data_IF_399101326602
#
_entry.id   IF_399101326602
#
_cell.length_a   1.000
_cell.length_b   1.000
_cell.length_c   1.000
_cell.angle_alpha   90.00
_cell.angle_beta   90.00
_cell.angle_gamma   90.00
#
_symmetry.space_group_name_H-M   'P 1'
#
loop_
_entity.id
_entity.type
_entity.pdbx_description
1 polymer ?
#
# COMPACT_ATOMS: atom_id res chain seq x y z
N UNK A 1 -26.66 29.11 -57.99
CA UNK A 1 -27.26 28.39 -56.54
C UNK A 1 -26.05 27.41 -56.09
N UNK A 2 -25.30 26.80 -57.35
CA UNK A 2 -24.32 26.10 -56.81
C UNK A 2 -22.96 26.08 -55.98
N UNK A 3 -22.45 27.53 -56.02
CA UNK A 3 -21.68 27.93 -55.03
C UNK A 3 -21.61 28.00 -53.78
N UNK A 4 -23.27 28.50 -53.17
CA UNK A 4 -23.17 28.93 -52.19
C UNK A 4 -23.29 27.84 -51.29
N UNK A 5 -23.85 26.45 -51.70
CA UNK A 5 -24.05 25.57 -50.76
C UNK A 5 -22.72 24.79 -50.62
N UNK A 6 -21.81 24.81 -51.71
CA UNK A 6 -20.19 24.41 -51.27
C UNK A 6 -19.78 25.40 -50.32
N UNK A 7 -19.72 26.71 -50.27
CA UNK A 7 -19.00 27.16 -48.93
C UNK A 7 -19.46 27.28 -47.73
N UNK A 8 -21.30 26.84 -47.30
CA UNK A 8 -21.67 26.22 -46.04
C UNK A 8 -21.22 25.27 -45.69
N UNK A 9 -21.44 24.19 -46.42
CA UNK A 9 -19.97 22.38 -46.60
C UNK A 9 -18.45 22.97 -46.10
N UNK A 10 -18.29 23.43 -46.72
CA UNK A 10 -16.58 23.91 -46.06
C UNK A 10 -16.89 24.19 -44.85
N UNK A 11 -17.14 25.41 -44.47
CA UNK A 11 -17.11 25.86 -43.32
C UNK A 11 -17.74 24.78 -41.66
N UNK A 12 -18.75 24.12 -42.25
CA UNK A 12 -19.20 23.51 -41.65
C UNK A 12 -17.92 21.95 -41.04
N UNK A 13 -17.25 21.69 -42.31
CA UNK A 13 -16.47 20.77 -42.07
C UNK A 13 -15.16 21.17 -41.61
N UNK A 14 -14.66 22.78 -41.28
CA UNK A 14 -13.53 22.92 -40.76
C UNK A 14 -13.91 23.24 -39.73
N UNK A 15 -15.19 23.51 -39.22
CA UNK A 15 -15.79 24.01 -37.79
C UNK A 15 -15.64 22.39 -37.21
N UNK A 16 -16.30 21.54 -37.48
CA UNK A 16 -15.95 20.13 -37.36
C UNK A 16 -14.42 20.09 -36.94
N UNK A 17 -13.63 19.80 -37.68
CA UNK A 17 -12.12 20.17 -37.88
C UNK A 17 -11.27 20.68 -36.42
N UNK A 18 -11.64 21.72 -36.59
CA UNK A 18 -11.17 22.71 -35.27
C UNK A 18 -11.78 22.20 -33.90
N UNK A 19 -12.85 21.80 -33.69
CA UNK A 19 -13.84 21.09 -32.48
C UNK A 19 -12.95 19.64 -32.52
N UNK A 20 -12.48 19.15 -33.21
CA UNK A 20 -11.74 17.50 -33.13
C UNK A 20 -10.75 17.71 -32.58
N UNK A 21 -9.68 18.71 -33.45
CA UNK A 21 -8.47 19.33 -32.81
C UNK A 21 -8.36 19.94 -30.96
N UNK A 22 -9.13 20.83 -30.77
CA UNK A 22 -9.60 21.63 -29.87
C UNK A 22 -10.13 20.18 -28.94
N UNK A 23 -10.62 19.34 -28.79
CA UNK A 23 -10.70 18.04 -27.74
C UNK A 23 -9.89 16.93 -27.69
N UNK A 24 -8.84 16.90 -28.81
CA UNK A 24 -7.67 16.24 -28.65
C UNK A 24 -6.30 17.06 -27.97
N UNK A 25 -6.69 18.39 -27.83
CA UNK A 25 -5.31 19.13 -27.32
C UNK A 25 -6.01 19.16 -25.69
N UNK A 26 -6.99 19.22 -25.57
CA UNK A 26 -7.42 19.59 -24.19
C UNK A 26 -7.74 18.06 -23.09
N UNK A 27 -7.83 17.22 -24.16
CA UNK A 27 -7.57 15.60 -23.72
C UNK A 27 -6.32 15.37 -23.01
N UNK A 28 -5.40 15.64 -24.38
CA UNK A 28 -3.30 15.47 -23.88
C UNK A 28 -2.91 16.86 -22.71
N UNK A 29 -3.92 17.77 -22.51
CA UNK A 29 -3.40 18.76 -21.89
C UNK A 29 -4.15 18.52 -20.29
N UNK A 30 -5.20 18.07 -20.38
CA UNK A 30 -5.64 17.08 -18.71
C UNK A 30 -4.43 15.62 -18.57
N UNK A 31 -4.58 14.96 -19.60
CA UNK A 31 -3.36 13.78 -19.63
C UNK A 31 -2.12 14.17 -19.07
N UNK A 32 -1.50 15.10 -19.44
CA UNK A 32 -0.24 16.16 -19.14
C UNK A 32 -0.21 16.33 -17.78
N UNK A 33 -1.50 17.24 -17.67
CA UNK A 33 -1.65 17.74 -15.73
C UNK A 33 -1.69 16.92 -15.07
N UNK A 34 -2.59 15.52 -15.08
CA UNK A 34 -2.40 14.84 -14.40
C UNK A 34 -1.35 13.52 -13.93
N UNK A 35 -0.49 13.45 -15.62
CA UNK A 35 1.16 12.95 -14.95
C UNK A 35 2.15 13.96 -14.46
N UNK A 36 1.72 15.17 -14.34
CA UNK A 36 2.67 16.13 -13.72
C UNK A 36 2.15 16.07 -12.37
N UNK A 37 1.16 16.23 -12.18
CA UNK A 37 0.36 15.94 -10.21
C UNK A 37 0.70 14.85 -10.01
N UNK A 38 0.88 13.16 -10.78
CA UNK A 38 1.18 11.95 -10.13
C UNK A 38 2.71 11.98 -10.00
N UNK A 39 3.45 13.01 -10.80
CA UNK A 39 5.23 12.87 -10.79
C UNK A 39 5.80 13.71 -9.82
N UNK A 40 4.92 15.08 -9.57
CA UNK A 40 5.16 16.44 -9.05
C UNK A 40 4.47 16.22 -7.35
N UNK A 41 3.32 15.77 -7.41
CA UNK A 41 2.10 16.71 -6.61
C UNK A 41 2.47 15.77 -5.21
N UNK A 42 3.54 15.35 -4.93
CA UNK A 42 3.46 13.84 -4.18
C UNK A 42 4.36 14.67 -2.77
N UNK A 43 4.19 14.18 -1.50
CA UNK A 43 5.07 14.34 0.07
C UNK A 43 6.56 13.82 -0.26
N UNK A 44 7.46 14.64 -0.12
CA UNK A 44 9.01 13.84 -0.06
C UNK A 44 8.85 12.88 0.80
N UNK A 45 8.89 12.11 0.92
CA UNK A 45 9.64 10.44 1.39
C UNK A 45 10.56 10.40 2.26
N UNK A 46 11.65 11.68 2.40
CA UNK A 46 12.62 11.97 3.34
C UNK A 46 12.06 12.59 4.78
N UNK A 47 10.91 13.47 4.53
CA UNK A 47 10.80 14.32 5.59
C UNK A 47 9.03 13.63 5.88
N UNK A 48 8.32 12.72 5.54
CA UNK A 48 7.36 12.10 5.60
C UNK A 48 7.15 11.49 7.03
N UNK A 49 6.06 11.75 8.15
CA UNK A 49 6.09 11.10 9.19
C UNK A 49 6.11 9.37 9.04
N UNK A 50 6.56 9.26 10.25
CA UNK A 50 6.76 7.68 10.22
C UNK A 50 6.84 7.70 11.91
N UNK A 51 6.25 8.60 12.26
CA UNK A 51 6.26 8.26 14.05
C UNK A 51 4.77 7.03 14.49
N UNK A 52 4.49 7.28 15.94
CA UNK A 52 3.37 5.92 15.33
C UNK A 52 2.04 7.02 15.65
N UNK A 53 1.06 6.49 15.35
CA UNK A 53 -0.08 6.64 15.29
C UNK A 53 -1.09 7.15 16.45
N UNK A 54 -0.35 6.46 17.79
CA UNK A 54 -1.27 5.83 18.80
C UNK A 54 -2.51 5.08 18.92
N UNK A 55 -2.10 3.93 17.93
CA UNK A 55 -2.84 2.77 18.08
C UNK A 55 -2.98 1.47 18.74
N UNK A 56 -1.44 1.10 18.89
CA UNK A 56 -1.21 0.31 19.55
C UNK A 56 -0.90 0.93 20.80
N UNK A 57 -0.85 -0.20 22.12
CA UNK A 57 -0.74 -0.13 23.14
C UNK A 57 0.29 -0.56 23.74
N UNK A 58 1.21 0.75 24.78
CA UNK A 58 2.59 0.86 25.01
C UNK A 58 3.13 -0.77 25.44
N UNK A 59 4.25 -1.11 25.02
CA UNK A 59 4.48 -2.07 25.91
C UNK A 59 4.98 -2.21 26.87
N UNK A 60 5.10 -1.42 27.44
CA UNK A 60 5.30 -1.60 29.03
C UNK A 60 4.40 -1.63 29.83
N UNK A 61 2.77 -1.11 29.78
CA UNK A 61 1.81 -0.69 30.07
C UNK A 61 1.01 -2.37 29.57
N UNK A 62 1.34 -2.68 28.24
CA UNK A 62 0.56 -3.82 27.60
C UNK A 62 1.54 -5.53 28.19
N UNK A 63 1.08 -6.39 29.03
CA UNK A 63 1.60 -7.40 29.43
C UNK A 63 1.25 -8.91 28.78
N UNK A 64 0.10 -8.30 28.04
CA UNK A 64 -0.30 -9.91 27.10
C UNK A 64 0.38 -9.87 25.57
N UNK A 65 0.20 -11.33 25.33
CA UNK A 65 0.98 -10.81 23.75
C UNK A 65 -0.27 -10.79 23.05
N UNK A 66 0.66 -9.89 21.65
CA UNK A 66 -0.34 -8.73 20.96
C UNK A 66 0.08 -9.35 19.63
N UNK A 67 -1.36 -9.44 18.66
CA UNK A 67 -1.24 -9.79 17.44
C UNK A 67 -1.48 -8.44 16.41
N UNK A 68 -1.03 -7.57 15.58
CA UNK A 68 -2.13 -5.97 14.52
C UNK A 68 -1.38 -6.53 13.67
N UNK A 69 -2.57 -6.69 12.90
CA UNK A 69 -2.40 -6.37 11.68
C UNK A 69 -2.97 -5.31 10.62
N UNK A 70 -1.98 -4.33 10.65
CA UNK A 70 -2.29 -3.00 9.90
C UNK A 70 -2.44 -2.58 8.34
N UNK A 71 -3.45 -1.95 8.09
CA UNK A 71 -3.02 -1.48 6.43
C UNK A 71 -2.83 0.67 6.38
N UNK A 72 -1.90 0.98 5.32
CA UNK A 72 -1.96 2.12 5.17
C UNK A 72 -1.62 2.23 3.70
N UNK A 73 -2.40 3.84 3.27
CA UNK A 73 -2.39 3.84 1.78
C UNK A 73 -0.95 4.29 1.91
N UNK A 74 -0.47 3.25 0.16
CA UNK A 74 0.91 3.67 -0.53
C UNK A 74 1.20 5.34 -0.89
N UNK A 75 2.68 5.31 -0.76
CA UNK A 75 3.12 6.39 -1.10
C UNK A 75 3.08 7.10 -2.11
N UNK A 76 2.95 8.47 -2.13
CA UNK A 76 1.98 9.14 -3.16
C UNK A 76 0.91 9.28 -4.21
N UNK A 77 0.86 8.76 -5.14
CA UNK A 77 -0.15 8.86 -6.34
C UNK A 77 -0.73 7.39 -6.36
N UNK A 78 0.39 6.41 -5.55
CA UNK A 78 -0.25 4.59 -5.54
C UNK A 78 -1.40 4.85 -4.82
N UNK A 79 -1.27 5.76 -3.68
CA UNK A 79 -2.52 5.65 -2.56
C UNK A 79 -3.23 5.80 -2.69
N UNK A 80 -3.80 6.29 -4.02
CA UNK A 80 -5.25 6.01 -4.25
C UNK A 80 -5.89 4.45 -5.00
N UNK A 81 -4.77 4.20 -5.02
CA UNK A 81 -5.46 2.55 -5.41
C UNK A 81 -4.68 1.93 -4.69
N UNK A 82 -4.12 1.42 -3.88
CA UNK A 82 -3.32 0.67 -3.08
C UNK A 82 -2.89 0.71 -2.09
N UNK A 83 -2.64 -0.11 -0.94
CA UNK A 83 -2.40 -0.16 0.36
C UNK A 83 -0.97 -0.98 0.67
N UNK A 84 -0.54 -0.42 1.66
CA UNK A 84 0.93 -1.61 2.37
C UNK A 84 0.11 -2.02 3.77
N UNK A 85 0.43 -3.34 3.75
CA UNK A 85 0.26 -4.05 4.92
C UNK A 85 1.48 -4.74 5.68
N UNK A 86 1.35 -5.02 6.67
CA UNK A 86 2.47 -5.52 7.92
C UNK A 86 1.66 -5.94 8.81
N UNK A 87 2.29 -6.57 9.74
CA UNK A 87 1.91 -7.12 10.61
C UNK A 87 2.96 -6.84 12.47
N UNK A 88 2.57 -6.77 13.11
CA UNK A 88 3.48 -6.37 14.46
C UNK A 88 2.82 -7.35 15.66
N UNK A 89 4.28 -7.48 16.10
CA UNK A 89 3.75 -8.94 16.70
C UNK A 89 4.58 -8.38 18.21
N UNK A 90 4.14 -8.75 19.59
CA UNK A 90 4.72 -8.76 20.54
C UNK A 90 4.42 -9.56 21.45
N UNK A 91 5.23 -10.67 21.81
CA UNK A 91 5.39 -11.51 22.89
C UNK A 91 4.94 -10.93 24.21
N UNK A 92 3.99 -12.23 25.14
CA UNK A 92 4.14 -11.82 26.06
C UNK A 92 5.41 -11.32 27.18
N UNK A 93 5.10 -10.23 27.94
CA UNK A 93 5.97 -9.23 28.57
C UNK A 93 7.06 -8.81 27.61
N UNK A 94 7.19 -8.71 26.52
CA UNK A 94 7.88 -8.03 25.92
C UNK A 94 7.81 -6.61 25.78
N UNK A 95 9.58 -6.24 25.65
CA UNK A 95 9.23 -4.77 25.90
C UNK A 95 9.18 -3.78 24.41
N UNK A 96 9.22 -4.60 23.84
CA UNK A 96 8.72 -4.06 22.16
C UNK A 96 8.09 -5.02 21.28
N UNK A 97 7.73 -3.84 19.86
CA UNK A 97 7.05 -4.58 19.16
C UNK A 97 8.34 -5.27 17.79
N UNK A 98 7.97 -6.25 16.76
CA UNK A 98 8.52 -6.84 16.25
C UNK A 98 7.76 -6.49 14.98
N UNK A 99 8.19 -5.98 13.74
CA UNK A 99 7.48 -5.56 12.83
C UNK A 99 7.43 -6.66 11.27
N UNK A 100 6.89 -7.25 10.71
CA UNK A 100 6.76 -7.87 10.09
C UNK A 100 5.98 -7.41 8.40
N UNK A 101 7.19 -7.52 7.43
CA UNK A 101 6.42 -6.93 6.19
C UNK A 101 7.49 -7.13 5.34
N UNK A 102 6.87 -7.12 3.74
CA UNK A 102 7.68 -7.09 2.58
C UNK A 102 8.00 -5.93 2.02
N UNK A 103 9.30 -5.12 1.84
CA UNK A 103 9.91 -4.23 0.87
C UNK A 103 10.41 -4.38 -0.63
N UNK A 104 9.77 -3.97 -1.35
CA UNK A 104 10.35 -3.95 -2.48
C UNK A 104 11.79 -3.95 -2.87
N UNK A 105 11.74 -2.33 -2.15
CA UNK A 105 13.52 -2.15 -2.48
C UNK A 105 14.27 -2.98 -1.16
N UNK A 106 14.56 -3.24 -0.65
CA UNK A 106 15.34 -3.87 -0.26
C UNK A 106 16.07 -5.02 -0.97
N UNK A 107 15.42 -5.85 -1.74
CA UNK A 107 15.70 -6.71 -2.64
C UNK A 107 17.05 -6.59 -3.53
N UNK A 108 17.23 -4.64 -3.53
CA UNK A 108 18.70 -4.61 -4.10
C UNK A 108 20.22 -4.69 -3.02
N UNK A 109 19.59 -4.44 -1.85
CA UNK A 109 20.45 -4.29 -0.16
C UNK A 109 21.11 -5.41 0.40
N UNK A 110 19.49 -5.94 0.73
CA UNK A 110 19.64 -7.11 1.67
C UNK A 110 19.53 -7.92 1.17
N UNK A 111 19.27 -8.14 0.00
CA UNK A 111 19.18 -9.92 -0.93
C UNK A 111 17.69 -10.65 -0.98
N UNK A 112 16.70 -9.85 0.38
CA UNK A 112 15.45 -10.26 0.61
C UNK A 112 14.09 -9.13 0.42
N UNK A 113 13.43 -9.33 -0.01
CA UNK A 113 12.01 -8.17 0.38
C UNK A 113 11.49 -8.43 1.73
N UNK A 114 11.92 -9.51 2.65
CA UNK A 114 11.11 -9.92 3.73
C UNK A 114 12.30 -9.00 4.72
N UNK A 115 11.32 -8.04 5.22
CA UNK A 115 11.77 -7.74 6.31
C UNK A 115 11.26 -7.30 7.69
N UNK A 116 11.98 -8.39 8.95
CA UNK A 116 11.32 -8.25 10.55
C UNK A 116 12.54 -7.64 11.28
N UNK A 117 12.05 -6.45 11.89
CA UNK A 117 12.62 -6.12 12.73
C UNK A 117 12.15 -5.65 14.02
N UNK A 118 12.39 -4.96 15.22
CA UNK A 118 12.02 -4.07 16.25
C UNK A 118 11.72 -2.86 15.84
N UNK A 119 10.64 -2.36 15.72
CA UNK A 119 9.96 -1.34 15.86
C UNK A 119 8.80 -0.97 15.53
N UNK A 120 8.32 0.77 15.48
CA UNK A 120 6.99 1.22 16.01
C UNK A 120 6.00 0.60 15.36
N UNK A 121 5.14 -0.12 15.67
CA UNK A 121 3.95 -1.22 15.35
C UNK A 121 3.05 -0.20 14.19
N UNK A 122 2.60 0.53 14.73
CA UNK A 122 1.72 1.41 14.38
C UNK A 122 2.02 2.51 13.47
N UNK A 123 3.36 2.69 13.20
CA UNK A 123 3.87 4.07 12.35
C UNK A 123 3.02 4.40 11.18
N UNK A 124 3.33 5.90 11.00
CA UNK A 124 2.66 6.08 10.13
C UNK A 124 3.04 5.45 8.51
N UNK A 125 3.02 4.92 7.95
CA UNK A 125 3.10 4.81 6.44
C UNK A 125 4.01 5.73 5.55
N UNK A 126 5.28 6.54 5.26
CA UNK A 126 5.48 7.35 4.77
C UNK A 126 4.44 8.75 4.64
N UNK A 127 4.01 9.30 6.05
CA UNK A 127 2.83 9.90 6.06
C UNK A 127 1.81 10.08 6.10
N UNK A 128 1.41 8.48 5.42
CA UNK A 128 -0.06 7.78 5.22
C UNK A 128 -0.71 7.31 7.20
N UNK A 129 -1.54 7.43 7.29
CA UNK A 129 -2.30 6.93 8.55
C UNK A 129 -2.48 5.34 8.57
N UNK A 130 -2.24 4.84 9.31
CA UNK A 130 -2.38 3.08 9.48
C UNK A 130 -3.71 3.01 10.06
N UNK A 131 -4.52 1.80 9.29
CA UNK A 131 -5.96 1.08 10.03
C UNK A 131 -5.49 0.36 10.52
N UNK A 132 -5.44 -0.41 11.88
CA UNK A 132 -5.55 -1.08 12.47
C UNK A 132 -7.01 -2.14 11.71
N UNK A 133 -6.48 -3.33 11.42
CA UNK A 133 -7.52 -4.18 11.02
C UNK A 133 -8.07 -5.20 11.75
N UNK A 134 -6.97 -6.02 12.26
CA UNK A 134 -7.27 -7.05 13.45
C UNK A 134 -6.56 -7.12 14.47
N UNK A 135 -6.99 -7.51 15.64
CA UNK A 135 -5.48 -7.70 17.49
C UNK A 135 -6.23 -8.20 18.15
N UNK A 136 -5.80 -10.13 17.73
CA UNK A 136 -5.83 -10.72 18.45
C UNK A 136 -4.72 -10.59 19.75
N UNK A 137 -5.41 -11.05 20.74
CA UNK A 137 -4.67 -10.84 22.24
C UNK A 137 -4.32 -12.15 23.29
N UNK A 138 -3.51 -11.88 23.55
CA UNK A 138 -3.18 -13.23 25.21
C UNK A 138 -3.56 -14.69 24.30
N UNK A 139 -4.04 -15.48 24.90
CA UNK A 139 -4.13 -16.88 24.27
C UNK A 139 -3.60 -17.07 22.76
N UNK A 140 -4.52 -16.29 22.56
CA UNK A 140 -4.75 -16.22 20.71
C UNK A 140 -3.99 -15.50 19.84
N UNK A 141 -3.31 -14.66 20.56
CA UNK A 141 -1.98 -13.86 19.86
C UNK A 141 -0.64 -14.95 20.32
N UNK A 142 -0.77 -15.74 21.52
CA UNK A 142 0.49 -16.46 22.38
C UNK A 142 0.33 -17.63 21.08
N UNK A 143 -0.71 -18.27 20.41
CA UNK A 143 -0.62 -19.57 19.37
C UNK A 143 -0.09 -18.74 18.30
N UNK A 144 -1.18 -17.70 17.94
CA UNK A 144 -0.56 -17.30 16.26
C UNK A 144 0.72 -16.56 16.43
N UNK A 145 1.82 -16.25 17.43
CA UNK A 145 2.72 -15.74 17.35
C UNK A 145 3.76 -16.88 16.98
N UNK A 146 4.03 -17.63 17.32
CA UNK A 146 5.01 -18.96 16.61
C UNK A 146 4.73 -19.02 14.71
N UNK A 147 3.67 -19.01 14.58
CA UNK A 147 2.84 -19.78 13.07
C UNK A 147 3.36 -18.68 12.24
N UNK A 148 3.04 -17.14 12.64
CA UNK A 148 3.45 -16.10 12.22
C UNK A 148 5.30 -16.03 11.41
N UNK A 149 6.10 -16.27 12.67
CA UNK A 149 7.40 -16.11 12.93
C UNK A 149 8.26 -17.38 11.57
N UNK A 150 7.21 -18.59 11.99
CA UNK A 150 7.46 -19.61 11.07
C UNK A 150 7.38 -19.48 9.91
N UNK A 151 6.27 -18.85 9.63
CA UNK A 151 5.51 -18.23 8.11
C UNK A 151 6.61 -17.52 7.53
N UNK A 152 6.26 -16.57 8.13
CA UNK A 152 7.64 -15.57 7.82
C UNK A 152 8.98 -15.61 7.19
N UNK A 153 9.27 -16.67 8.18
CA UNK A 153 10.97 -16.80 7.94
C UNK A 153 10.58 -18.14 6.37
N UNK A 154 9.76 -18.47 5.93
CA UNK A 154 10.13 -19.87 4.93
C UNK A 154 8.94 -18.86 3.92
N UNK A 155 9.13 -17.50 3.86
CA UNK A 155 7.88 -16.96 2.61
C UNK A 155 8.47 -17.27 1.51
N UNK A 156 7.75 -18.30 -0.13
CA UNK A 156 8.76 -18.70 -1.11
C UNK A 156 8.76 -17.11 -1.48
N UNK A 157 8.38 -16.59 -1.49
CA UNK A 157 8.52 -15.12 -2.69
C UNK A 157 9.41 -14.12 -2.00
N UNK A 158 10.12 -14.42 -0.68
CA UNK A 158 11.54 -13.32 0.11
C UNK A 158 11.95 -12.86 -1.19
N UNK A 159 12.66 -13.14 -2.13
CA UNK A 159 13.68 -12.96 -3.02
C UNK A 159 12.63 -12.34 -4.32
N UNK A 160 11.75 -11.95 -3.94
CA UNK A 160 11.05 -11.60 -5.41
C UNK A 160 9.70 -10.55 -4.75
N UNK A 161 9.82 -9.26 -5.88
CA UNK A 161 8.64 -8.49 -5.55
C UNK A 161 8.57 -7.63 -6.92
N UNK A 162 6.55 -7.82 -6.71
CA UNK A 162 6.13 -7.07 -7.89
C UNK A 162 5.24 -6.30 -7.07
N UNK A 163 4.96 -5.00 -7.37
CA UNK A 163 4.03 -3.76 -6.80
C UNK A 163 2.93 -4.43 -7.71
N UNK A 164 2.47 -4.89 -8.51
CA UNK A 164 1.51 -5.31 -9.44
C UNK A 164 1.97 -6.47 -10.72
N UNK A 165 1.54 -7.71 -10.49
CA UNK A 165 0.34 -7.77 -9.77
C UNK A 165 0.37 -8.84 -8.75
N UNK A 166 1.49 -8.34 -8.35
CA UNK A 166 2.38 -9.36 -6.84
C UNK A 166 3.35 -10.24 -7.39
N UNK A 167 4.15 -10.82 -6.54
CA UNK A 167 4.03 -10.52 -5.17
C UNK A 167 4.34 -9.52 -4.57
N UNK A 168 3.79 -9.07 -3.31
CA UNK A 168 4.16 -8.00 -2.64
C UNK A 168 3.61 -7.82 -1.14
N UNK A 169 3.68 -6.54 -0.16
CA UNK A 169 2.91 -6.96 0.67
C UNK A 169 1.99 -7.28 1.37
N UNK A 170 1.16 -7.01 0.38
CA UNK A 170 -0.54 -7.62 0.64
C UNK A 170 -0.63 -9.36 0.27
N UNK A 171 0.44 -9.70 -0.91
CA UNK A 171 0.51 -11.44 -0.95
C UNK A 171 1.41 -11.84 0.08
N UNK A 172 2.30 -11.32 1.09
CA UNK A 172 3.07 -12.09 2.22
C UNK A 172 2.03 -11.84 3.39
N UNK A 173 0.86 -10.77 3.78
CA UNK A 173 0.28 -10.81 5.05
C UNK A 173 -1.21 -11.82 4.57
N UNK A 174 -1.65 -11.46 3.22
CA UNK A 174 -2.68 -12.68 2.89
C UNK A 174 -2.15 -14.15 2.90
N UNK A 175 -0.60 -14.36 2.50
CA UNK A 175 -0.28 -15.87 2.89
C UNK A 175 0.28 -16.27 4.26
N UNK A 176 0.14 -15.32 5.24
CA UNK A 176 0.15 -15.45 6.82
C UNK A 176 -1.04 -15.63 7.02
N UNK A 177 -1.92 -15.01 7.02
CA UNK A 177 -3.49 -14.96 7.51
C UNK A 177 -4.21 -16.04 7.25
N UNK A 178 -4.05 -16.77 5.87
CA UNK A 178 -5.06 -17.67 5.05
C UNK A 178 -3.64 -19.31 6.00
N UNK A 179 -2.78 -19.19 6.58
CA UNK A 179 -1.90 -20.39 6.90
C UNK A 179 -2.00 -19.99 8.73
N UNK A 180 -2.77 -19.00 9.19
CA UNK A 180 -2.42 -19.27 10.56
C UNK A 180 -4.31 -18.62 11.00
N UNK A 181 -4.89 -19.92 11.92
CA UNK A 181 -6.57 -20.07 12.33
C UNK A 181 -7.06 -18.87 12.79
N UNK A 182 -5.89 -18.31 13.98
CA UNK A 182 -6.66 -17.63 14.94
C UNK A 182 -6.17 -16.04 14.08
N UNK A 183 -5.94 -15.93 12.69
CA UNK A 183 -6.01 -14.77 12.14
C UNK A 183 -7.95 -14.90 11.28
N UNK A 184 -8.65 -14.07 11.54
CA UNK A 184 -9.70 -13.91 10.45
C UNK A 184 -9.61 -13.00 9.91
N UNK A 185 -8.66 -12.09 9.41
CA UNK A 185 -8.47 -10.48 8.80
C UNK A 185 -9.57 -11.02 7.54
N UNK A 186 -9.97 -9.90 6.80
CA UNK A 186 -10.30 -10.05 5.67
C UNK A 186 -9.60 -8.51 5.51
N UNK A 187 -8.62 -8.79 4.27
CA UNK A 187 -8.20 -7.51 3.75
C UNK A 187 -8.50 -6.55 2.78
N UNK A 188 -8.19 -5.14 3.33
CA UNK A 188 -9.28 -3.89 2.29
C UNK A 188 -9.13 -4.27 0.28
N UNK A 189 -9.79 -3.62 0.33
CA UNK A 189 -10.17 -4.01 -1.47
C UNK A 189 -9.02 -3.47 -2.46
N UNK A 190 -8.36 -2.52 -1.44
CA UNK A 190 -7.48 -2.14 -2.21
C UNK A 190 -6.11 -2.75 -1.75
N UNK A 191 -6.10 -3.60 -1.12
CA UNK A 191 -4.84 -4.78 -0.49
C UNK A 191 -4.59 -5.85 -1.83
N UNK A 192 -4.55 -4.75 -2.96
CA UNK A 192 -4.00 -5.49 -4.31
C UNK A 192 -2.49 -6.39 -4.52
N UNK A 193 -2.50 -7.23 -5.04
CA UNK A 193 -0.90 -7.98 -5.27
C UNK A 193 -1.19 -9.63 -5.22
#
# INVERSE_FOLDING_TARGET
RTTEFSEKEMDRRLAFWRSVKFKKAAFLAVGAGVILFMAFGGQDWRTASRASSGLAPRPEEEREAVVQVYAARTFNWRGYFAVHTWIALKEKNAPSYTTYQVIGWYLGWKGTAVDIRQDIPDRFWYGAEPQLIEEPRGEEAEKAIPQIKKLAATYPYGKTYNAWPGPNSNTFISYIVRNVPELTVELPPHAIG
#
